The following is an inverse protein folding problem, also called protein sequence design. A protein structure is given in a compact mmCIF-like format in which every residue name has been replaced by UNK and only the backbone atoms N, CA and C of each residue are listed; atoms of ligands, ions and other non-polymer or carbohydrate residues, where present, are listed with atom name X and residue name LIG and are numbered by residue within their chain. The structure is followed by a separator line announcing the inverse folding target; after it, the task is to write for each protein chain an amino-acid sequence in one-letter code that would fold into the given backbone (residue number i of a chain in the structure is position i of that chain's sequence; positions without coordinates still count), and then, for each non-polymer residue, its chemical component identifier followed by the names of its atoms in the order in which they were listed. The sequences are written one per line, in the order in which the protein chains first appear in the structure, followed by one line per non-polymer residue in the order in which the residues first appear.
data_IF_012095868785
#
_entry.id   IF_012095868785
#
_cell.length_a   1.000
_cell.length_b   1.000
_cell.length_c   1.000
_cell.angle_alpha   90.00
_cell.angle_beta   90.00
_cell.angle_gamma   90.00
#
_symmetry.space_group_name_H-M   'P 1'
#
loop_
_entity.id
_entity.type
_entity.pdbx_description
1 polymer ?
#
# COMPACT_ATOMS: atom_id res chain seq x y z
N UNK A 1 17.17 -27.52 8.34
CA UNK A 1 15.18 -28.07 8.99
C UNK A 1 14.27 -26.74 9.13
N UNK A 2 15.23 -25.24 9.44
CA UNK A 2 14.45 -24.78 9.91
C UNK A 2 13.45 -23.20 9.37
N UNK A 3 13.63 -23.54 7.92
CA UNK A 3 13.07 -22.58 7.39
C UNK A 3 11.56 -22.96 6.90
N UNK A 4 11.33 -24.21 6.94
CA UNK A 4 9.77 -24.59 6.60
C UNK A 4 8.58 -23.94 8.14
N UNK A 5 9.21 -24.02 9.17
CA UNK A 5 8.49 -23.06 9.97
C UNK A 5 8.38 -21.91 10.22
N UNK A 6 8.75 -21.25 9.83
CA UNK A 6 8.83 -19.42 9.26
C UNK A 6 7.93 -19.19 8.81
N UNK A 7 7.91 -19.84 6.98
CA UNK A 7 6.78 -19.58 6.18
C UNK A 7 5.47 -19.92 6.77
N UNK A 8 4.93 -20.65 7.22
CA UNK A 8 3.72 -21.00 7.90
C UNK A 8 3.38 -19.91 8.80
N UNK A 9 4.17 -19.23 9.18
CA UNK A 9 3.67 -18.30 10.15
C UNK A 9 3.81 -16.81 9.33
N UNK A 10 4.44 -16.68 8.49
CA UNK A 10 4.39 -15.62 7.97
C UNK A 10 3.36 -15.38 6.77
N UNK A 11 2.53 -16.62 6.39
CA UNK A 11 1.19 -16.46 5.36
C UNK A 11 0.07 -16.51 6.41
N UNK A 12 -0.12 -16.72 8.07
CA UNK A 12 -1.10 -16.00 8.57
C UNK A 12 -2.09 -14.79 8.05
N UNK A 13 -3.12 -14.83 8.05
CA UNK A 13 -3.99 -13.88 7.89
C UNK A 13 -3.45 -12.73 7.00
N UNK A 14 -3.08 -13.19 5.98
CA UNK A 14 -2.76 -12.22 4.67
C UNK A 14 -3.63 -11.00 4.00
N UNK A 15 -4.88 -11.66 4.19
CA UNK A 15 -6.07 -10.97 3.75
C UNK A 15 -6.08 -9.82 4.50
N UNK A 16 -6.47 -9.89 5.85
CA UNK A 16 -6.82 -8.85 6.69
C UNK A 16 -5.32 -7.98 6.90
N UNK A 17 -3.92 -7.97 6.72
CA UNK A 17 -2.87 -7.39 6.59
C UNK A 17 -3.27 -6.88 4.93
N UNK A 18 -3.63 -7.54 4.27
CA UNK A 18 -3.30 -6.47 2.82
C UNK A 18 -4.71 -5.38 2.84
N UNK A 19 -5.70 -5.75 3.51
CA UNK A 19 -6.83 -4.50 3.42
C UNK A 19 -6.43 -3.50 4.29
N UNK A 20 -5.51 -3.51 5.65
CA UNK A 20 -5.22 -2.70 6.54
C UNK A 20 -3.88 -1.95 6.13
N UNK A 21 -3.18 -2.78 4.95
CA UNK A 21 -2.04 -2.09 4.62
C UNK A 21 -3.01 -1.22 3.23
N UNK A 22 -3.72 -1.52 2.26
CA UNK A 22 -4.13 -0.89 1.40
C UNK A 22 -4.85 0.76 2.30
N UNK A 23 -5.56 0.21 3.04
CA UNK A 23 -6.37 1.19 4.00
C UNK A 23 -5.51 2.41 4.72
N UNK A 24 -4.51 2.11 4.98
CA UNK A 24 -4.02 3.16 5.08
C UNK A 24 -3.24 4.47 3.62
N UNK A 25 -3.25 5.52 4.36
CA UNK A 25 -3.36 6.44 2.92
C UNK A 25 -1.38 6.39 2.72
N UNK A 26 -1.54 6.55 1.48
CA UNK A 26 -0.53 6.84 0.41
C UNK A 26 1.03 7.07 1.63
N UNK A 27 1.81 6.69 2.00
CA UNK A 27 3.15 7.38 2.38
C UNK A 27 3.30 8.80 1.56
N UNK A 28 3.69 10.38 2.57
CA UNK A 28 4.56 10.95 2.10
C UNK A 28 5.69 11.02 0.95
N UNK A 29 5.68 11.57 0.30
CA UNK A 29 7.11 11.30 -0.33
C UNK A 29 8.40 11.91 0.26
N UNK A 30 9.60 11.05 0.32
CA UNK A 30 10.56 10.90 0.68
C UNK A 30 11.30 12.47 0.47
N UNK A 31 11.59 13.02 1.80
CA UNK A 31 12.09 14.24 1.76
C UNK A 31 13.26 14.53 0.79
N UNK A 32 13.46 15.85 0.05
CA UNK A 32 14.58 15.99 -1.07
C UNK A 32 15.10 16.70 -0.06
N UNK A 33 16.73 16.09 -0.57
CA UNK A 33 18.07 16.82 -0.76
C UNK A 33 17.99 18.22 -0.48
N UNK A 34 18.54 18.91 0.45
CA UNK A 34 18.83 20.29 0.24
C UNK A 34 19.38 20.99 -1.18
N UNK A 35 20.19 20.48 -1.94
CA UNK A 35 20.52 21.20 -3.04
C UNK A 35 19.55 21.01 -4.11
N UNK A 36 18.87 19.90 -4.08
CA UNK A 36 17.63 19.60 -4.69
C UNK A 36 16.42 20.75 -4.53
N UNK A 37 16.41 21.29 -2.96
CA UNK A 37 15.50 21.91 -2.61
C UNK A 37 15.81 23.51 -3.38
N UNK A 38 16.59 24.06 -3.06
CA UNK A 38 17.34 25.21 -3.50
C UNK A 38 17.17 25.77 -4.68
N UNK A 39 17.61 24.99 -5.94
CA UNK A 39 17.58 24.76 -7.14
C UNK A 39 16.25 24.72 -7.71
N UNK A 40 15.46 23.68 -7.45
CA UNK A 40 13.88 24.39 -7.29
C UNK A 40 13.00 25.24 -7.19
N UNK A 41 13.49 26.07 -5.76
CA UNK A 41 12.63 27.33 -5.04
C UNK A 41 13.09 28.22 -5.98
N UNK A 42 14.84 28.18 -6.68
CA UNK A 42 15.26 29.52 -7.37
C UNK A 42 14.44 29.14 -8.56
N UNK A 43 14.05 27.94 -9.04
CA UNK A 43 13.53 28.13 -10.57
C UNK A 43 12.00 28.75 -10.33
N UNK A 44 11.45 28.06 -9.69
CA UNK A 44 10.12 28.56 -9.11
C UNK A 44 9.81 30.01 -8.84
N UNK A 45 11.10 30.73 -8.68
CA UNK A 45 11.25 32.02 -7.81
C UNK A 45 11.21 32.83 -9.41
N UNK A 46 11.97 32.30 -10.31
CA UNK A 46 12.12 32.45 -11.65
C UNK A 46 11.19 32.72 -12.35
N UNK A 47 10.37 31.77 -12.44
CA UNK A 47 9.33 31.41 -13.10
C UNK A 47 7.74 30.78 -12.57
N UNK A 48 7.03 32.42 -12.02
CA UNK A 48 6.04 31.57 -11.27
C UNK A 48 4.72 31.14 -11.96
N UNK A 49 4.42 31.50 -13.18
CA UNK A 49 3.99 31.03 -14.39
C UNK A 49 3.69 29.79 -14.66
N UNK A 50 5.07 29.02 -14.24
CA UNK A 50 4.84 27.69 -14.32
C UNK A 50 4.06 26.77 -13.90
N UNK A 51 3.61 27.25 -12.32
CA UNK A 51 3.02 26.46 -11.72
C UNK A 51 1.12 26.38 -11.66
N UNK A 52 1.20 27.79 -12.44
CA UNK A 52 -0.25 28.36 -12.89
C UNK A 52 -0.29 27.39 -14.74
N UNK A 53 0.80 27.40 -15.09
CA UNK A 53 0.31 26.68 -16.46
C UNK A 53 0.49 24.99 -16.47
N UNK A 54 1.38 24.37 -15.07
CA UNK A 54 0.95 22.80 -14.84
C UNK A 54 -0.39 22.75 -14.63
N UNK A 55 -1.01 23.62 -13.72
CA UNK A 55 -2.29 23.05 -13.14
C UNK A 55 -3.16 23.19 -14.07
N UNK A 56 -2.89 24.39 -15.16
CA UNK A 56 -4.18 24.36 -16.15
C UNK A 56 -4.15 23.13 -17.20
N UNK A 57 -5.26 22.58 -17.90
CA UNK A 57 -5.06 22.09 -18.95
C UNK A 57 -4.71 22.53 -19.99
N UNK A 58 -3.63 21.70 -21.01
CA UNK A 58 -2.89 22.31 -22.19
C UNK A 58 -3.83 21.37 -23.08
N UNK A 59 -4.75 22.40 -23.81
CA UNK A 59 -5.70 21.49 -25.34
C UNK A 59 -5.10 21.38 -26.12
N UNK A 60 -3.80 21.66 -26.50
CA UNK A 60 -3.21 21.11 -27.52
C UNK A 60 -2.48 20.12 -27.47
N UNK A 61 -2.02 19.65 -26.34
CA UNK A 61 -1.46 18.59 -25.82
C UNK A 61 -2.56 17.59 -25.73
N UNK A 62 -4.06 17.81 -25.68
CA UNK A 62 -4.83 16.65 -25.13
C UNK A 62 -5.63 16.86 -26.34
N UNK A 63 -5.47 17.43 -27.27
CA UNK A 63 -5.60 17.16 -29.02
C UNK A 63 -4.56 16.03 -29.68
N UNK A 64 -3.58 16.63 -29.87
CA UNK A 64 -2.19 15.34 -29.92
C UNK A 64 -2.45 13.94 -28.84
N UNK A 65 -2.98 14.11 -27.96
CA UNK A 65 -2.74 12.80 -27.51
C UNK A 65 -4.08 11.54 -27.67
N UNK A 66 -5.41 12.61 -27.89
CA UNK A 66 -6.42 11.89 -28.81
C UNK A 66 -5.76 11.13 -30.28
N UNK A 67 -5.12 11.63 -30.82
CA UNK A 67 -4.69 11.55 -31.91
C UNK A 67 -3.98 10.21 -32.18
N UNK A 68 -3.19 9.98 -31.74
CA UNK A 68 -2.30 8.97 -31.15
C UNK A 68 -2.74 7.37 -30.37
N UNK A 69 -3.23 6.38 -31.49
CA UNK A 69 -3.81 5.42 -30.84
C UNK A 69 -2.82 4.09 -31.26
N UNK A 70 -2.36 3.64 -29.65
CA UNK A 70 -1.47 2.81 -29.42
C UNK A 70 -2.12 1.27 -29.79
N UNK A 71 -2.55 0.58 -30.71
CA UNK A 71 -2.64 -0.61 -30.31
C UNK A 71 -1.73 -1.84 -29.88
N UNK A 72 -2.00 -2.07 -28.81
CA UNK A 72 -0.95 -3.08 -28.40
C UNK A 72 -1.41 -4.49 -28.02
N UNK A 73 -0.75 -5.35 -28.85
CA UNK A 73 -1.30 -6.55 -28.61
C UNK A 73 -0.62 -7.40 -27.84
N UNK A 74 -0.80 -7.82 -26.75
CA UNK A 74 -0.35 -9.06 -25.75
C UNK A 74 0.59 -10.22 -26.83
N UNK A 75 1.88 -10.02 -26.09
CA UNK A 75 2.43 -11.76 -26.65
C UNK A 75 1.66 -12.66 -25.96
N UNK A 76 0.69 -13.53 -27.60
CA UNK A 76 0.74 -14.24 -27.25
C UNK A 76 1.40 -15.49 -26.27
N UNK A 77 1.32 -16.09 -24.81
CA UNK A 77 2.32 -16.45 -24.26
C UNK A 77 2.30 -17.81 -25.21
N UNK A 78 3.67 -17.94 -25.94
CA UNK A 78 3.68 -19.65 -26.60
C UNK A 78 3.74 -20.69 -25.45
N UNK A 79 2.66 -20.70 -25.00
CA UNK A 79 2.54 -22.18 -23.91
C UNK A 79 2.47 -23.58 -25.24
N UNK A 80 3.77 -24.35 -24.91
CA UNK A 80 3.71 -25.37 -25.69
C UNK A 80 2.04 -26.18 -25.68
N UNK A 81 1.42 -26.29 -26.49
CA UNK A 81 0.33 -27.16 -27.14
C UNK A 81 0.59 -27.88 -27.02
N UNK A 82 0.70 -28.76 -25.59
CA UNK A 82 0.91 -30.07 -25.26
C UNK A 82 -0.55 -30.70 -25.98
N UNK A 83 -0.92 -31.34 -26.97
CA UNK A 83 -1.97 -32.13 -27.69
C UNK A 83 -2.84 -32.45 -26.55
N UNK A 84 -4.21 -32.21 -26.95
CA UNK A 84 -4.93 -31.96 -25.60
C UNK A 84 -5.08 -33.90 -25.50
N UNK A 85 -4.76 -34.00 -23.99
CA UNK A 85 -5.35 -35.29 -23.80
C UNK A 85 -6.52 -34.87 -22.85
N UNK A 86 -7.72 -35.38 -22.38
CA UNK A 86 -8.71 -34.85 -22.36
C UNK A 86 -8.91 -33.92 -21.17
N UNK A 87 -9.46 -32.98 -21.14
CA UNK A 87 -9.47 -32.21 -19.57
C UNK A 87 -9.44 -32.64 -18.28
N UNK A 88 -8.01 -32.96 -17.47
CA UNK A 88 -7.81 -32.92 -15.96
C UNK A 88 -8.44 -31.75 -15.70
N UNK A 89 -9.97 -32.15 -15.08
CA UNK A 89 -10.12 -31.16 -13.94
C UNK A 89 -9.00 -30.07 -13.46
N UNK A 90 -9.47 -28.72 -13.53
CA UNK A 90 -9.05 -27.23 -12.99
C UNK A 90 -8.35 -28.28 -11.81
N UNK A 91 -7.06 -28.07 -11.25
CA UNK A 91 -6.82 -28.97 -10.44
C UNK A 91 -7.05 -28.44 -9.10
N UNK A 92 -8.00 -28.45 -8.70
CA UNK A 92 -8.40 -27.08 -7.19
C UNK A 92 -7.17 -27.84 -6.43
N UNK A 93 -7.07 -26.71 -6.22
CA UNK A 93 -5.69 -26.95 -5.14
C UNK A 93 -6.43 -26.68 -3.71
N UNK A 94 -7.58 -27.75 -3.22
CA UNK A 94 -7.57 -27.89 -2.22
C UNK A 94 -6.63 -28.43 -1.35
N UNK A 95 -6.14 -27.81 0.08
CA UNK A 95 -5.36 -28.48 0.66
C UNK A 95 -6.31 -29.85 1.58
N UNK A 96 -5.68 -30.69 1.20
CA UNK A 96 -6.44 -32.06 2.02
C UNK A 96 -6.76 -31.93 2.77
N UNK A 97 -8.16 -31.95 3.07
CA UNK A 97 -9.17 -31.70 4.32
C UNK A 97 -9.23 -33.08 4.84
N UNK A 98 -7.51 -33.49 5.51
CA UNK A 98 -7.53 -34.91 5.91
C UNK A 98 -6.82 -34.89 7.21
N UNK A 99 -6.92 -35.34 8.13
CA UNK A 99 -6.18 -35.28 9.42
C UNK A 99 -5.28 -35.00 10.15
N UNK A 100 -4.28 -34.18 8.98
CA UNK A 100 -2.68 -33.89 8.95
C UNK A 100 -2.85 -32.71 10.36
N UNK A 101 -4.32 -31.38 10.02
CA UNK A 101 -4.29 -30.82 11.42
C UNK A 101 -4.25 -31.02 13.11
N UNK A 102 -4.37 -32.81 12.80
CA UNK A 102 -4.73 -33.21 14.28
C UNK A 102 -3.50 -33.22 15.41
N UNK A 103 -2.93 -31.90 15.29
CA UNK A 103 -1.80 -31.37 16.61
C UNK A 103 -2.59 -30.47 17.52
N UNK A 104 -3.00 -31.37 18.43
CA UNK A 104 -3.23 -30.87 19.90
C UNK A 104 -2.67 -30.05 19.94
N UNK A 105 -2.71 -28.83 19.85
CA UNK A 105 -2.19 -27.46 20.56
C UNK A 105 -3.03 -27.29 21.96
N UNK A 106 -3.21 -28.29 23.00
CA UNK A 106 -3.44 -27.73 23.88
C UNK A 106 -2.98 -26.32 24.80
N UNK A 107 -2.03 -25.99 24.05
CA UNK A 107 -1.44 -24.27 24.38
C UNK A 107 -1.64 -23.31 23.63
N UNK A 108 -2.40 -22.74 23.37
CA UNK A 108 -2.59 -21.59 22.72
C UNK A 108 -2.74 -20.46 24.00
N UNK A 109 -1.08 -19.79 24.43
CA UNK A 109 -1.45 -18.61 25.76
C UNK A 109 -2.39 -17.78 25.39
N UNK A 110 -3.00 -17.99 25.80
CA UNK A 110 -4.38 -16.69 25.82
C UNK A 110 -3.71 -15.31 26.08
N UNK A 111 -3.20 -14.57 25.48
CA UNK A 111 -2.92 -13.25 25.20
C UNK A 111 -4.10 -12.53 26.32
N UNK A 112 -3.07 -11.53 27.18
CA UNK A 112 -4.20 -10.68 27.88
C UNK A 112 -5.01 -9.91 27.18
N UNK A 113 -6.25 -9.68 27.15
CA UNK A 113 -7.27 -8.34 26.36
C UNK A 113 -6.59 -7.65 27.31
N UNK A 114 -5.92 -6.63 27.07
CA UNK A 114 -5.84 -5.49 27.62
C UNK A 114 -7.34 -4.32 26.97
N UNK A 115 -8.40 -4.57 27.88
CA UNK A 115 -9.27 -3.70 27.21
C UNK A 115 -9.13 -2.18 27.81
N UNK A 116 -8.67 -1.25 26.57
CA UNK A 116 -8.85 0.07 26.97
C UNK A 116 -9.78 0.80 27.69
N UNK A 117 -9.89 0.90 28.78
CA UNK A 117 -10.94 1.91 29.44
C UNK A 117 -10.72 2.96 28.73
N UNK A 118 -12.23 3.29 28.13
CA UNK A 118 -12.46 5.08 27.55
C UNK A 118 -10.66 6.20 28.94
N UNK A 119 -10.23 6.53 27.74
CA UNK A 119 -9.50 7.55 28.77
C UNK A 119 -10.64 8.96 28.69
N UNK A 120 -11.21 9.14 30.23
CA UNK A 120 -12.11 10.34 30.65
C UNK A 120 -10.96 11.38 30.12
N UNK A 121 -11.39 12.61 29.46
CA UNK A 121 -11.17 14.07 28.86
C UNK A 121 -10.49 14.63 29.96
N UNK A 122 -9.17 15.32 30.73
CA UNK A 122 -9.28 16.27 31.41
C UNK A 122 -9.36 17.42 30.49
N UNK A 123 -10.80 18.26 31.11
CA UNK A 123 -11.12 19.18 30.28
C UNK A 123 -9.46 20.56 29.99
N UNK A 124 -9.95 21.55 28.92
CA UNK A 124 -9.19 22.65 28.69
C UNK A 124 -9.52 23.44 29.89
N UNK A 125 -8.48 23.87 31.05
CA UNK A 125 -8.20 24.76 31.50
C UNK A 125 -7.78 25.79 30.92
N UNK A 126 -8.14 26.89 30.38
CA UNK A 126 -7.74 28.53 29.97
C UNK A 126 -6.78 28.78 31.03
N UNK A 127 -5.58 29.06 30.81
CA UNK A 127 -4.29 29.95 32.18
C UNK A 127 -4.40 30.95 31.18
N UNK A 128 -5.06 32.17 30.51
CA UNK A 128 -4.52 33.37 30.34
C UNK A 128 -3.47 33.98 31.80
N UNK A 129 -2.55 33.87 31.19
CA UNK A 129 -1.33 34.36 32.42
C UNK A 129 -0.78 35.20 31.33
N UNK A 130 -0.80 36.35 31.52
CA UNK A 130 -0.30 37.69 31.07
C UNK A 130 1.09 37.67 31.01
N UNK A 131 2.26 37.76 30.50
CA UNK A 131 3.66 38.41 30.52
C UNK A 131 3.70 39.86 30.60
N UNK A 132 3.35 40.59 31.56
CA UNK A 132 3.75 41.87 31.97
C UNK A 132 5.30 41.60 32.43
N UNK A 133 6.53 41.99 31.36
CA UNK A 133 7.41 42.65 32.46
C UNK A 133 8.70 42.48 31.59
N UNK A 134 9.31 43.93 30.87
CA UNK A 134 10.67 44.08 30.40
C UNK A 134 10.69 44.16 29.09
#
# INVERSE_FOLDING_TARGET
MGARMTRAFRNFNVEKRAEQEISKRKPSMAPKHPSTRSLLQEHLSQYPEIEEEVSRKDNKLLSLLRDVYVNSKDPVPSLPVKAIEPQQQPKEFRLPIGDQFDKNIKDIPKGNKQTYLPRDSPGNDVEDERNSAW
#
